data_IF_286696399046
#
_entry.id   IF_286696399046
#
_cell.length_a   1.000
_cell.length_b   1.000
_cell.length_c   1.000
_cell.angle_alpha   90.00
_cell.angle_beta   90.00
_cell.angle_gamma   90.00
#
_symmetry.space_group_name_H-M   'P 1'
#
loop_
_entity.id
_entity.type
_entity.pdbx_description
1 polymer ?
#
# COMPACT_ATOMS: atom_id res chain seq x y z
N UNK A 1 20.83 -0.53 -2.67
CA UNK A 1 20.67 -0.60 -1.65
C UNK A 1 21.50 -0.03 -0.27
N UNK A 2 22.92 -0.67 -0.42
CA UNK A 2 23.99 -0.86 0.38
C UNK A 2 24.42 0.61 1.01
N UNK A 3 24.14 0.49 1.96
CA UNK A 3 24.44 1.78 3.03
C UNK A 3 23.84 3.16 2.54
N UNK A 4 22.32 2.78 2.03
CA UNK A 4 21.48 3.22 2.21
C UNK A 4 20.46 3.65 3.88
N UNK A 5 19.64 4.54 4.12
CA UNK A 5 19.01 4.93 5.16
C UNK A 5 17.70 4.69 4.52
N UNK A 6 17.09 3.98 4.52
CA UNK A 6 15.47 3.74 4.09
C UNK A 6 14.51 3.56 5.32
N UNK A 7 13.15 4.46 5.08
CA UNK A 7 12.14 4.09 5.70
C UNK A 7 11.21 2.85 5.21
N UNK A 8 10.47 2.16 6.18
CA UNK A 8 9.52 1.39 5.40
C UNK A 8 8.12 2.27 6.46
N UNK A 9 6.90 2.58 6.09
CA UNK A 9 6.12 3.20 6.95
C UNK A 9 4.81 1.92 6.63
N UNK A 10 3.85 1.66 7.38
CA UNK A 10 3.36 0.51 7.40
C UNK A 10 3.57 -0.63 7.69
N UNK A 11 5.52 -0.79 8.68
CA UNK A 11 6.07 -1.53 8.83
C UNK A 11 5.61 -2.91 9.71
N UNK A 12 4.54 -2.67 9.99
CA UNK A 12 3.88 -3.83 10.30
C UNK A 12 3.35 -4.75 9.77
N UNK A 13 2.78 -4.65 8.50
CA UNK A 13 2.18 -5.12 7.51
C UNK A 13 3.11 -6.27 6.77
N UNK A 14 1.99 -6.93 6.03
CA UNK A 14 2.85 -8.51 5.28
C UNK A 14 3.91 -8.14 4.40
N UNK A 15 3.47 -6.94 3.45
CA UNK A 15 4.56 -6.61 2.94
C UNK A 15 5.70 -5.99 2.86
N UNK A 16 5.53 -5.17 4.21
CA UNK A 16 6.34 -4.94 4.91
C UNK A 16 7.46 -5.62 5.45
N UNK A 17 7.32 -6.83 6.06
CA UNK A 17 7.62 -8.13 6.75
C UNK A 17 9.09 -8.35 5.41
N UNK A 18 8.09 -8.79 4.18
CA UNK A 18 9.20 -9.02 2.94
C UNK A 18 10.51 -8.08 2.58
N UNK A 19 9.58 -6.86 2.20
CA UNK A 19 10.32 -5.25 1.82
C UNK A 19 11.55 -5.50 2.69
N UNK A 20 11.31 -5.18 4.18
CA UNK A 20 12.42 -4.87 5.34
C UNK A 20 13.23 -5.81 4.84
N UNK A 21 13.18 -7.28 5.04
CA UNK A 21 14.07 -8.49 4.89
C UNK A 21 14.82 -8.21 3.48
N UNK A 22 14.28 -7.96 2.52
CA UNK A 22 15.28 -7.43 1.46
C UNK A 22 16.05 -6.82 1.09
N UNK A 23 15.42 -5.24 1.86
CA UNK A 23 16.03 -4.19 2.05
C UNK A 23 17.68 -4.81 3.05
N UNK A 24 17.39 -5.33 3.97
CA UNK A 24 18.49 -5.58 4.80
C UNK A 24 19.49 -6.55 4.58
N UNK A 25 18.75 -7.35 3.59
CA UNK A 25 19.79 -8.29 2.71
C UNK A 25 20.54 -7.69 1.83
N UNK A 26 19.86 -6.82 1.29
CA UNK A 26 20.97 -5.95 0.37
C UNK A 26 21.54 -4.53 1.35
N UNK A 27 21.86 -5.00 2.19
CA UNK A 27 22.65 -4.11 3.25
C UNK A 27 22.30 -2.41 3.20
N UNK A 28 20.62 -2.39 3.19
CA UNK A 28 20.21 -1.24 4.00
C UNK A 28 20.17 -0.96 5.61
N UNK A 29 20.64 0.32 5.60
CA UNK A 29 19.87 0.57 6.73
C UNK A 29 18.15 0.76 7.39
N UNK A 30 17.84 0.56 8.10
CA UNK A 30 16.27 0.08 7.43
C UNK A 30 15.44 0.32 8.67
N UNK A 31 14.69 1.42 8.78
CA UNK A 31 13.98 2.01 10.07
C UNK A 31 12.29 1.59 9.66
N UNK A 32 11.43 0.71 10.41
CA UNK A 32 10.34 0.51 10.25
C UNK A 32 9.15 1.35 11.17
N UNK A 33 8.39 2.26 10.72
CA UNK A 33 7.07 2.67 11.43
C UNK A 33 5.76 2.65 10.97
N UNK A 34 5.16 2.07 12.26
CA UNK A 34 3.88 1.91 12.32
C UNK A 34 2.97 2.28 13.47
N UNK A 35 1.57 2.03 13.58
CA UNK A 35 1.14 2.12 14.99
C UNK A 35 1.17 1.57 15.55
N UNK A 36 0.85 1.48 17.14
CA UNK A 36 0.50 0.67 18.07
C UNK A 36 0.12 -0.69 17.87
N UNK A 37 -0.60 -0.99 17.36
CA UNK A 37 -1.93 -1.62 16.78
C UNK A 37 -1.30 -2.67 16.30
N UNK A 38 -0.04 -2.37 15.42
CA UNK A 38 0.50 -3.44 13.81
C UNK A 38 1.05 -4.24 14.85
N UNK A 39 0.80 -5.76 13.98
CA UNK A 39 0.68 -7.06 14.00
C UNK A 39 2.18 -7.52 14.73
N UNK A 40 3.21 -6.68 13.82
CA UNK A 40 5.18 -7.18 13.89
C UNK A 40 5.26 -5.63 14.71
N UNK A 41 6.85 -6.16 15.25
CA UNK A 41 7.34 -5.01 15.50
C UNK A 41 8.02 -4.15 14.99
N UNK A 42 7.87 -2.75 15.28
CA UNK A 42 8.21 -1.36 14.25
C UNK A 42 9.43 -0.75 15.45
N UNK A 43 10.55 -0.54 14.40
CA UNK A 43 11.32 0.51 15.04
C UNK A 43 10.85 1.75 15.31
N UNK A 44 10.02 2.58 14.84
CA UNK A 44 9.21 4.27 15.15
C UNK A 44 7.55 3.70 15.36
N UNK A 45 7.25 3.70 16.68
CA UNK A 45 5.59 3.72 17.33
C UNK A 45 4.99 5.14 16.81
N UNK A 46 3.83 5.40 15.99
CA UNK A 46 3.12 6.39 15.83
C UNK A 46 2.31 6.78 14.81
N UNK A 47 1.61 7.46 14.62
CA UNK A 47 0.49 7.69 13.61
C UNK A 47 0.60 8.48 12.95
N UNK A 48 0.40 8.88 11.46
CA UNK A 48 0.91 9.09 10.82
C UNK A 48 0.07 10.13 10.29
N UNK A 49 -1.48 10.31 10.71
CA UNK A 49 -1.80 11.38 10.82
C UNK A 49 -1.55 12.53 11.45
N UNK A 50 -0.08 12.55 12.14
CA UNK A 50 0.69 13.67 13.10
C UNK A 50 1.72 13.73 11.67
N UNK A 51 1.36 15.06 11.51
CA UNK A 51 2.27 15.75 10.21
C UNK A 51 3.69 15.86 11.15
N UNK A 52 4.31 16.38 12.46
CA UNK A 52 5.31 16.55 12.77
C UNK A 52 5.88 14.93 13.32
N UNK A 53 5.34 14.03 13.38
CA UNK A 53 5.58 12.72 13.54
C UNK A 53 6.28 12.01 11.99
N UNK A 54 5.58 12.50 10.84
CA UNK A 54 5.93 12.05 9.68
C UNK A 54 7.29 12.72 9.25
N UNK A 55 7.42 14.32 9.71
CA UNK A 55 8.56 15.22 9.80
C UNK A 55 9.79 14.61 10.06
N UNK A 56 9.78 13.87 11.24
CA UNK A 56 10.64 13.42 12.15
C UNK A 56 11.13 11.69 11.84
N UNK A 57 10.25 11.15 11.03
CA UNK A 57 10.38 9.46 10.94
C UNK A 57 11.27 9.97 9.18
N UNK A 58 11.05 11.05 8.25
CA UNK A 58 11.43 10.87 7.30
C UNK A 58 12.48 11.65 7.29
N UNK A 59 13.19 12.22 8.28
CA UNK A 59 14.57 13.09 8.71
C UNK A 59 15.72 11.89 7.99
N UNK A 60 16.53 12.43 7.60
CA UNK A 60 18.03 12.06 6.87
C UNK A 60 17.44 9.99 6.66
N UNK A 61 16.60 10.19 5.97
CA UNK A 61 16.37 8.83 4.86
C UNK A 61 16.91 9.45 3.31
N UNK A 62 17.09 8.29 2.81
CA UNK A 62 17.69 8.16 1.08
C UNK A 62 16.65 8.12 0.61
N UNK A 63 15.80 6.69 1.44
CA UNK A 63 14.65 6.02 0.55
C UNK A 63 13.86 6.17 1.50
N UNK A 64 12.07 6.49 0.87
CA UNK A 64 11.22 6.22 1.83
C UNK A 64 10.25 5.16 0.89
N UNK A 65 9.98 4.19 1.57
CA UNK A 65 8.69 2.87 0.86
C UNK A 65 7.19 3.25 1.87
N UNK A 66 6.10 4.26 1.62
CA UNK A 66 5.16 4.49 1.84
C UNK A 66 4.26 3.30 1.91
N UNK A 67 4.05 2.16 2.28
CA UNK A 67 2.75 1.30 2.14
C UNK A 67 2.42 1.07 3.50
N UNK A 68 1.86 2.45 4.47
CA UNK A 68 0.98 2.51 4.71
C UNK A 68 -0.77 2.50 4.19
N UNK A 69 -1.12 2.06 4.70
CA UNK A 69 -2.74 1.74 4.43
C UNK A 69 -3.65 1.03 5.34
N UNK A 70 -5.27 1.85 5.11
CA UNK A 70 -5.95 0.89 6.13
C UNK A 70 -6.61 -0.12 5.00
N UNK A 71 -6.90 -1.34 5.29
CA UNK A 71 -7.46 -2.60 4.64
C UNK A 71 -8.59 -3.15 5.51
N UNK A 72 -9.24 -3.78 4.79
CA UNK A 72 -10.30 -3.77 5.57
C UNK A 72 -11.68 -4.79 4.58
N UNK A 73 -12.31 -5.53 4.93
CA UNK A 73 -13.27 -6.32 3.93
C UNK A 73 -14.50 -5.02 3.27
N UNK A 74 -15.07 -5.17 2.03
CA UNK A 74 -15.95 -4.10 1.38
C UNK A 74 -17.25 -3.70 2.44
N UNK A 75 -17.53 -5.01 3.41
CA UNK A 75 -18.73 -4.37 4.39
C UNK A 75 -18.53 -3.70 5.36
N UNK A 76 -17.28 -3.28 5.90
CA UNK A 76 -16.40 -2.23 6.68
C UNK A 76 -16.48 -0.73 5.76
N UNK A 77 -15.84 -1.14 4.68
CA UNK A 77 -15.93 0.62 4.16
C UNK A 77 -17.31 0.86 3.82
N UNK A 78 -18.26 0.07 3.89
CA UNK A 78 -20.04 0.67 3.39
C UNK A 78 -20.53 0.85 5.19
N UNK A 79 -20.27 0.33 5.79
CA UNK A 79 -20.48 0.71 7.53
C UNK A 79 -19.61 1.91 8.11
N UNK A 80 -18.48 1.90 7.75
CA UNK A 80 -17.66 2.92 8.24
C UNK A 80 -16.83 3.51 7.46
N UNK A 81 -17.36 4.69 6.29
CA UNK A 81 -16.39 4.82 4.79
C UNK A 81 -15.79 5.96 5.74
N UNK A 82 -16.04 7.04 6.71
CA UNK A 82 -15.10 8.42 6.94
C UNK A 82 -14.06 8.09 7.44
N UNK A 83 -14.80 6.65 8.78
CA UNK A 83 -13.30 6.05 9.35
C UNK A 83 -12.27 5.42 8.69
N UNK A 84 -12.80 5.00 7.46
CA UNK A 84 -11.63 4.11 6.22
C UNK A 84 -10.43 5.18 5.32
N UNK A 85 -11.73 6.50 5.24
CA UNK A 85 -11.05 7.29 4.14
C UNK A 85 -10.49 8.10 4.62
N UNK A 86 -10.92 9.12 5.75
CA UNK A 86 -10.49 10.31 6.26
C UNK A 86 -9.11 10.27 6.27
N UNK A 87 -8.86 9.00 7.18
CA UNK A 87 -7.29 8.96 7.99
C UNK A 87 -6.58 8.66 6.38
N UNK A 88 -6.90 8.20 5.52
CA UNK A 88 -5.91 7.08 4.67
C UNK A 88 -5.76 8.72 3.96
N UNK A 89 -6.69 9.89 3.48
CA UNK A 89 -6.25 10.83 2.99
C UNK A 89 -5.32 12.03 3.75
N UNK A 90 -5.29 11.53 5.20
CA UNK A 90 -4.75 12.42 6.26
C UNK A 90 -2.86 11.93 5.68
N UNK A 91 -3.29 11.02 6.01
CA UNK A 91 -1.49 10.16 5.98
C UNK A 91 -0.70 10.11 4.82
N UNK A 92 -1.73 10.00 3.68
CA UNK A 92 -1.62 10.14 2.45
C UNK A 92 -0.67 11.55 2.19
N UNK A 93 -1.50 12.60 2.49
CA UNK A 93 -0.76 14.15 2.42
C UNK A 93 0.36 14.04 2.74
N UNK A 94 -0.02 13.69 4.25
CA UNK A 94 1.60 14.28 5.26
C UNK A 94 2.86 13.33 5.26
N UNK A 95 2.89 12.27 4.80
CA UNK A 95 3.94 11.08 4.10
C UNK A 95 4.24 11.92 3.02
N UNK A 96 3.49 12.24 1.64
CA UNK A 96 4.16 12.98 0.57
C UNK A 96 4.77 14.53 0.89
N UNK A 97 4.16 15.01 1.70
CA UNK A 97 4.52 16.60 2.25
C UNK A 97 5.76 16.36 2.97
N UNK A 98 6.18 15.39 3.89
CA UNK A 98 7.29 15.16 5.14
C UNK A 98 8.23 14.54 3.83
N UNK A 99 8.31 13.66 2.97
CA UNK A 99 9.06 13.09 2.21
C UNK A 99 10.03 14.29 0.96
N UNK A 100 9.18 14.66 0.07
CA UNK A 100 8.88 15.32 -0.64
C UNK A 100 10.62 17.00 0.55
N UNK A 101 9.63 17.28 1.53
CA UNK A 101 10.63 18.23 2.06
C UNK A 101 12.33 17.59 2.75
N UNK A 102 12.35 16.31 2.98
CA UNK A 102 13.50 15.81 3.49
C UNK A 102 14.11 15.33 2.25
N UNK A 103 13.87 15.83 1.01
CA UNK A 103 15.07 15.91 -0.04
C UNK A 103 15.22 14.21 -0.29
N UNK A 104 14.61 12.99 0.59
CA UNK A 104 14.95 12.19 0.24
C UNK A 104 15.25 11.68 -1.27
N UNK A 105 16.12 10.92 -1.89
CA UNK A 105 16.57 10.40 -3.10
C UNK A 105 15.54 9.68 -3.66
N UNK A 106 14.42 8.85 -3.36
CA UNK A 106 13.13 8.54 -3.84
C UNK A 106 12.30 8.07 -3.03
N UNK A 107 11.00 8.06 -2.98
CA UNK A 107 9.96 8.30 -2.57
C UNK A 107 8.95 7.28 -3.27
N UNK A 108 8.44 6.28 -3.01
CA UNK A 108 7.44 5.11 -3.27
C UNK A 108 6.07 5.43 -2.55
N UNK A 109 4.91 5.72 -3.08
CA UNK A 109 3.55 5.88 -2.74
C UNK A 109 2.90 4.78 -2.84
N UNK A 110 2.58 3.50 -2.07
CA UNK A 110 1.61 2.50 -2.74
C UNK A 110 -0.18 3.17 -2.61
N UNK A 111 0.00 3.06 -3.65
CA UNK A 111 -1.95 2.99 -4.23
C UNK A 111 -2.47 1.93 -4.30
N UNK A 112 -3.08 1.22 -5.30
CA UNK A 112 -3.86 -0.21 -5.21
C UNK A 112 -4.60 0.15 -6.41
N UNK A 113 -5.05 -1.18 -7.16
CA UNK A 113 -6.05 -1.61 -7.89
C UNK A 113 -7.14 -0.93 -7.75
N UNK A 114 -7.73 -0.98 -6.71
CA UNK A 114 -9.13 -0.50 -6.11
C UNK A 114 -9.26 1.05 -6.88
N UNK A 115 -8.22 2.07 -7.02
CA UNK A 115 -8.43 3.32 -7.53
C UNK A 115 -9.18 3.42 -9.05
N UNK A 116 -9.64 2.07 -10.14
CA UNK A 116 -9.85 1.59 -10.51
C UNK A 116 -11.62 1.42 -11.14
N UNK A 117 -12.26 1.74 -12.30
CA UNK A 117 -13.71 1.55 -12.66
C UNK A 117 -13.06 -0.31 -13.26
N UNK A 118 -14.42 -0.79 -12.84
CA UNK A 118 -14.32 -2.22 -13.06
C UNK A 118 -14.22 -2.25 -14.59
N UNK A 119 -13.34 -3.33 -14.95
CA UNK A 119 -12.89 -3.12 -16.33
C UNK A 119 -12.22 -4.70 -16.23
N UNK A 120 -12.48 -5.25 -17.57
CA UNK A 120 -11.83 -6.73 -17.74
C UNK A 120 -9.67 -6.79 -18.00
N UNK A 121 -9.62 -5.69 -18.13
CA UNK A 121 -7.94 -5.14 -17.62
C UNK A 121 -8.00 -3.56 -17.41
N UNK A 122 -7.07 -3.73 -16.26
CA UNK A 122 -6.35 -2.39 -16.13
C UNK A 122 -5.59 -1.83 -16.68
N UNK A 123 -5.07 -0.67 -17.52
CA UNK A 123 -4.32 0.17 -17.77
C UNK A 123 -4.16 1.09 -17.32
N UNK A 124 -3.13 1.76 -16.83
CA UNK A 124 -2.68 2.58 -15.49
C UNK A 124 -2.80 3.92 -16.07
N UNK A 125 -2.97 3.95 -17.34
CA UNK A 125 -3.54 5.48 -17.75
C UNK A 125 -4.72 5.99 -17.68
N UNK A 126 -5.86 4.92 -17.04
CA UNK A 126 -6.99 4.69 -17.52
C UNK A 126 -7.86 5.48 -15.85
N UNK A 127 -6.80 5.88 -15.19
CA UNK A 127 -7.26 5.87 -13.56
C UNK A 127 -8.22 7.52 -14.10
N UNK A 128 -7.61 8.02 -14.49
CA UNK A 128 -7.85 9.77 -14.61
C UNK A 128 -8.97 10.11 -15.77
N UNK A 129 -9.01 8.75 -16.65
CA UNK A 129 -10.84 8.51 -17.24
C UNK A 129 -11.61 8.60 -17.13
N UNK A 130 -11.71 7.86 -15.52
CA UNK A 130 -12.72 7.22 -15.17
C UNK A 130 -13.17 7.36 -13.26
N UNK A 131 -14.36 6.64 -12.95
CA UNK A 131 -14.15 6.84 -11.47
C UNK A 131 -14.05 5.79 -10.51
N UNK A 132 -13.28 5.50 -9.09
CA UNK A 132 -13.22 4.08 -8.46
C UNK A 132 -14.92 3.49 -8.36
N UNK A 133 -14.78 2.02 -8.43
CA UNK A 133 -15.93 1.32 -8.53
C UNK A 133 -16.75 1.64 -7.23
N UNK A 134 -18.26 1.10 -7.36
CA UNK A 134 -18.90 1.59 -5.97
C UNK A 134 -18.65 1.12 -5.17
N UNK A 135 -17.88 -0.03 -4.85
CA UNK A 135 -17.61 -1.06 -3.81
C UNK A 135 -16.33 -0.44 -3.17
N UNK A 136 -15.20 0.29 -3.83
CA UNK A 136 -14.36 0.75 -3.53
C UNK A 136 -14.43 2.50 -3.45
N UNK A 137 -15.10 3.04 -3.22
CA UNK A 137 -15.62 4.16 -4.18
C UNK A 137 -14.70 5.17 -2.75
N UNK A 138 -15.10 5.18 -1.73
CA UNK A 138 -14.06 5.93 -0.59
C UNK A 138 -12.88 5.45 -0.66
N UNK A 139 -12.30 4.39 -0.23
CA UNK A 139 -10.77 3.79 -0.34
C UNK A 139 -10.32 3.89 -1.53
N UNK A 140 -10.94 3.94 -2.86
CA UNK A 140 -10.38 4.23 -4.01
C UNK A 140 -10.21 5.49 -4.33
N UNK A 141 -10.90 6.61 -3.85
CA UNK A 141 -10.79 7.76 -3.96
C UNK A 141 -9.56 8.52 -3.02
N UNK A 142 -9.31 7.75 -1.75
CA UNK A 142 -8.32 8.26 -0.71
C UNK A 142 -7.28 8.28 -1.54
N UNK A 143 -6.95 6.77 -2.40
CA UNK A 143 -5.47 6.64 -2.64
C UNK A 143 -5.30 7.46 -4.59
N UNK A 144 -6.38 7.69 -5.06
CA UNK A 144 -6.33 8.24 -5.74
C UNK A 144 -5.75 9.91 -5.57
N UNK A 145 -5.95 10.45 -4.10
CA UNK A 145 -6.00 11.71 -3.82
C UNK A 145 -4.42 11.72 -3.35
N UNK A 146 -4.11 10.60 -3.09
CA UNK A 146 -2.69 9.96 -2.15
C UNK A 146 -1.59 10.21 -3.98
N UNK A 147 -2.41 9.82 -5.09
CA UNK A 147 -1.46 9.87 -6.65
C UNK A 147 -1.26 11.01 -6.46
N UNK A 148 -2.46 12.23 -6.61
CA UNK A 148 -2.57 13.66 -6.99
C UNK A 148 -1.38 14.56 -5.96
N UNK A 149 -1.59 14.04 -4.41
CA UNK A 149 -0.88 14.83 -4.01
C UNK A 149 0.76 14.36 -4.33
N UNK A 150 1.31 13.06 -4.28
CA UNK A 150 2.64 12.82 -5.19
C UNK A 150 2.67 13.39 -6.63
N UNK A 151 1.98 13.30 -7.52
CA UNK A 151 2.11 14.34 -9.02
C UNK A 151 2.67 15.49 -8.19
N UNK A 152 1.33 16.55 -7.81
CA UNK A 152 1.41 17.97 -7.23
C UNK A 152 3.23 18.74 -7.07
N UNK A 153 3.64 17.44 -6.21
CA UNK A 153 4.78 17.51 -5.60
C UNK A 153 6.06 17.25 -6.56
N UNK A 154 5.42 16.54 -7.56
CA UNK A 154 6.45 16.47 -8.68
C UNK A 154 6.32 17.48 -9.50
N UNK A 155 5.43 17.95 -9.69
CA UNK A 155 5.37 19.50 -10.49
C UNK A 155 5.86 20.49 -10.22
N UNK A 156 5.45 21.04 -9.01
CA UNK A 156 6.06 21.61 -8.51
C UNK A 156 7.56 21.77 -7.77
N UNK A 157 7.97 20.88 -7.33
CA UNK A 157 9.72 21.01 -7.51
C UNK A 157 10.42 20.31 -8.74
N UNK A 158 9.59 20.17 -9.68
CA UNK A 158 10.30 19.37 -10.93
C UNK A 158 11.10 18.44 -10.72
N UNK A 159 10.82 17.26 -9.78
CA UNK A 159 11.50 16.09 -9.10
C UNK A 159 10.91 15.07 -9.36
N UNK A 160 10.91 14.41 -9.99
CA UNK A 160 10.25 12.76 -10.56
C UNK A 160 10.86 11.84 -9.81
N UNK A 161 11.74 11.87 -8.75
CA UNK A 161 12.11 10.75 -7.80
C UNK A 161 10.95 10.17 -7.20
N UNK A 162 10.36 9.69 -7.51
CA UNK A 162 8.87 8.88 -6.96
C UNK A 162 8.49 7.78 -7.82
N UNK A 163 7.80 6.93 -6.91
CA UNK A 163 7.27 5.60 -7.80
C UNK A 163 5.57 5.79 -7.46
N UNK A 164 4.54 5.31 -8.10
CA UNK A 164 3.39 4.57 -7.19
C UNK A 164 3.21 4.14 -8.09
N UNK A 165 2.59 3.07 -7.48
CA UNK A 165 2.27 1.32 -7.52
C UNK A 165 0.90 0.69 -6.87
N UNK A 166 0.60 0.25 -7.85
CA UNK A 166 -0.99 -0.17 -7.90
C UNK A 166 -1.06 -1.88 -7.36
N UNK A 167 -0.69 -2.12 -6.38
CA UNK A 167 -1.28 -3.89 -6.29
C UNK A 167 -2.31 -4.34 -6.38
N UNK A 168 -1.98 -5.64 -6.99
CA UNK A 168 -3.92 -6.49 -7.11
C UNK A 168 -4.25 -6.68 -5.56
N UNK A 169 -4.80 -7.93 -5.66
CA UNK A 169 -5.05 -8.35 -4.37
C UNK A 169 -4.02 -9.19 -3.66
N UNK A 170 -3.27 -8.67 -2.68
CA UNK A 170 -2.13 -9.19 -2.05
C UNK A 170 -2.80 -10.44 -0.90
N UNK A 171 -1.85 -10.75 -0.97
CA UNK A 171 -2.57 -12.28 -0.15
C UNK A 171 -0.74 -12.77 0.79
N UNK A 172 -0.83 -13.41 2.19
CA UNK A 172 0.73 -13.93 2.02
C UNK A 172 -0.02 -14.27 3.53
N UNK A 173 1.56 -14.63 4.22
CA UNK A 173 1.66 -14.45 5.76
C UNK A 173 1.37 -13.10 6.50
N UNK A 174 0.56 -13.51 7.75
CA UNK A 174 1.10 -12.00 8.67
C UNK A 174 -0.70 -10.80 7.78
N UNK A 175 -1.21 -11.68 7.07
CA UNK A 175 -2.52 -10.91 6.86
C UNK A 175 -3.62 -11.40 7.88
N UNK A 176 -4.91 -10.29 7.50
CA UNK A 176 -5.41 -10.06 9.05
C UNK A 176 -6.71 -11.01 8.55
N UNK A 177 -6.44 -12.22 9.88
CA UNK A 177 -7.59 -13.72 9.81
C UNK A 177 -8.86 -12.78 10.74
N UNK A 178 -8.81 -11.49 11.17
CA UNK A 178 -9.74 -11.03 12.56
C UNK A 178 -10.85 -11.06 11.57
N UNK A 179 -12.60 -10.33 12.19
CA UNK A 179 -13.77 -10.25 11.42
C UNK A 179 -13.84 -8.94 10.21
N UNK A 180 -12.48 -8.06 9.91
CA UNK A 180 -12.75 -8.08 8.79
C UNK A 180 -11.52 -8.35 7.64
N UNK A 181 -11.28 -9.28 7.53
CA UNK A 181 -10.79 -10.09 6.97
C UNK A 181 -11.03 -9.82 5.56
N UNK A 182 -10.25 -10.39 4.44
CA UNK A 182 -10.24 -10.22 2.91
C UNK A 182 -10.60 -11.32 2.52
N UNK A 183 -10.81 -11.71 1.42
CA UNK A 183 -11.49 -12.86 0.76
C UNK A 183 -10.20 -14.22 1.21
N UNK A 184 -9.23 -14.01 0.60
CA UNK A 184 -8.29 -15.04 1.28
C UNK A 184 -8.00 -15.87 2.31
N UNK A 185 -7.72 -14.74 3.27
CA UNK A 185 -7.45 -15.22 4.98
C UNK A 185 -9.05 -15.92 5.28
N UNK A 186 -10.10 -14.68 4.97
CA UNK A 186 -11.31 -15.29 5.62
C UNK A 186 -11.56 -16.82 5.01
N UNK A 187 -10.78 -16.81 3.40
CA UNK A 187 -11.61 -18.21 3.25
C UNK A 187 -10.90 -19.46 3.57
N UNK A 188 -9.58 -18.95 4.00
CA UNK A 188 -8.85 -19.68 4.84
C UNK A 188 -8.87 -20.13 5.94
N UNK A 189 -9.46 -19.15 6.89
CA UNK A 189 -9.79 -19.19 8.50
C UNK A 189 -11.00 -20.19 8.01
N UNK A 190 -11.93 -19.72 7.22
CA UNK A 190 -13.26 -20.73 7.29
C UNK A 190 -12.98 -22.26 6.82
N UNK A 191 -12.12 -22.33 5.97
CA UNK A 191 -11.37 -23.85 5.90
C UNK A 191 -11.04 -24.55 7.12
N UNK A 192 -9.95 -23.97 7.84
CA UNK A 192 -9.29 -24.58 9.29
C UNK A 192 -10.71 -24.92 10.23
N UNK A 193 -11.47 -23.76 10.04
CA UNK A 193 -12.79 -23.81 11.63
C UNK A 193 -13.58 -24.83 11.13
N UNK A 194 -14.03 -24.62 10.21
CA UNK A 194 -15.45 -25.81 9.85
C UNK A 194 -15.60 -27.12 9.03
N UNK A 195 -16.18 -27.88 8.91
CA UNK A 195 -16.41 -28.84 7.78
C UNK A 195 -16.59 -28.60 6.64
N UNK A 196 -17.26 -27.51 6.72
CA UNK A 196 -18.12 -26.83 5.22
C UNK A 196 -17.56 -25.67 5.17
N UNK A 197 -17.21 -25.66 3.89
CA UNK A 197 -16.78 -23.85 3.28
C UNK A 197 -18.09 -23.04 2.96
N UNK A 198 -18.19 -22.47 3.63
CA UNK A 198 -19.59 -21.64 3.13
C UNK A 198 -18.52 -20.27 2.21
N UNK A 199 -18.99 -20.15 1.04
CA UNK A 199 -18.71 -19.35 0.02
C UNK A 199 -20.00 -18.12 -0.22
N UNK A 200 -19.64 -16.78 -0.27
CA UNK A 200 -20.12 -15.97 -0.43
C UNK A 200 -20.43 -15.69 -1.77
N UNK A 201 -21.61 -15.89 -2.58
CA UNK A 201 -22.08 -15.45 -3.72
C UNK A 201 -21.76 -17.03 -4.41
N UNK A 202 -21.70 -16.81 -6.38
CA UNK A 202 -21.49 -18.18 -7.16
C UNK A 202 -20.06 -17.88 -7.57
N UNK A 203 -19.40 -17.62 -6.90
CA UNK A 203 -17.77 -17.64 -7.38
C UNK A 203 -17.20 -17.33 -9.01
N UNK A 204 -18.37 -15.83 -9.50
CA UNK A 204 -17.80 -15.52 -10.63
C UNK A 204 -16.81 -14.46 -10.78
N UNK A 205 -16.97 -13.53 -9.65
CA UNK A 205 -15.84 -12.88 -9.68
C UNK A 205 -14.76 -13.25 -9.79
N UNK A 206 -13.69 -12.54 -10.92
CA UNK A 206 -12.18 -12.94 -11.10
C UNK A 206 -11.85 -11.70 -10.77
N UNK A 207 -10.56 -12.44 -10.08
CA UNK A 207 -9.44 -11.85 -9.34
C UNK A 207 -7.91 -11.55 -9.39
N UNK A 208 -7.14 -10.83 -9.61
CA UNK A 208 -5.85 -11.51 -9.69
C UNK A 208 -5.25 -10.95 -8.40
N UNK A 209 -4.70 -12.38 -7.71
CA UNK A 209 -3.98 -12.33 -6.65
C UNK A 209 -2.56 -12.21 -6.94
N UNK A 210 -1.77 -11.69 -5.87
CA UNK A 210 -0.62 -11.44 -5.77
C UNK A 210 0.29 -12.20 -4.91
N UNK A 211 1.21 -12.39 -4.65
CA UNK A 211 1.88 -12.66 -3.28
C UNK A 211 2.66 -11.81 -2.57
N UNK A 212 2.69 -11.62 -1.07
CA UNK A 212 3.40 -10.12 -0.70
C UNK A 212 4.86 -9.95 -0.85
N UNK A 213 5.07 -11.26 -1.39
CA UNK A 213 7.17 -11.20 -1.27
C UNK A 213 7.11 -10.53 -2.70
N UNK A 214 6.47 -11.18 -3.37
CA UNK A 214 6.52 -10.91 -5.31
C UNK A 214 5.86 -9.45 -5.02
N UNK A 215 5.06 -8.76 -4.05
CA UNK A 215 4.74 -7.44 -4.44
C UNK A 215 6.07 -6.58 -3.89
N UNK A 216 6.58 -6.89 -2.39
CA UNK A 216 7.71 -6.43 -1.91
C UNK A 216 9.15 -6.34 -2.90
N UNK A 217 9.28 -7.58 -3.99
CA UNK A 217 10.22 -7.56 -4.86
C UNK A 217 9.92 -6.49 -5.99
N UNK A 218 8.52 -6.29 -6.27
CA UNK A 218 8.30 -5.56 -7.58
C UNK A 218 8.66 -3.44 -6.94
N UNK A 219 8.34 -3.58 -5.94
CA UNK A 219 8.62 -2.18 -5.29
C UNK A 219 9.59 -2.27 -5.07
N UNK A 220 10.66 -2.95 -4.64
CA UNK A 220 12.22 -2.76 -4.75
C UNK A 220 12.50 -2.33 -5.85
N UNK A 221 12.28 -3.42 -6.83
CA UNK A 221 12.81 -3.40 -8.30
C UNK A 221 12.36 -2.16 -8.67
N UNK A 222 10.82 -1.39 -8.87
CA UNK A 222 10.72 0.31 -9.20
C UNK A 222 11.74 1.08 -8.54
N UNK A 223 12.40 0.99 -7.25
CA UNK A 223 13.20 1.86 -6.81
C UNK A 223 14.31 1.72 -7.30
N UNK A 224 14.90 0.20 -7.55
CA UNK A 224 16.23 0.23 -8.25
C UNK A 224 16.51 0.79 -9.40
N UNK A 225 15.41 0.50 -10.50
CA UNK A 225 15.10 1.09 -12.08
C UNK A 225 14.79 2.73 -12.54
N UNK A 226 14.64 3.06 -10.74
CA UNK A 226 14.23 4.48 -10.88
C UNK A 226 12.53 5.10 -11.62
N UNK A 227 11.13 3.87 -11.56
CA UNK A 227 10.86 3.65 -12.45
C UNK A 227 9.58 4.44 -11.63
N UNK A 228 9.20 6.20 -12.93
CA UNK A 228 8.44 7.15 -12.07
C UNK A 228 7.25 6.97 -12.23
N UNK A 229 7.06 6.36 -13.36
CA UNK A 229 5.64 6.10 -14.09
C UNK A 229 4.26 4.94 -12.76
N UNK A 230 3.27 5.07 -12.82
CA UNK A 230 2.68 4.13 -12.29
C UNK A 230 2.47 3.15 -13.10
N UNK A 231 2.74 1.89 -11.99
CA UNK A 231 2.64 0.72 -12.27
C UNK A 231 2.03 -0.39 -11.56
N UNK A 232 0.69 -1.08 -12.11
CA UNK A 232 0.09 -1.88 -11.90
C UNK A 232 1.05 -2.98 -11.28
N UNK A 233 1.28 -3.65 -10.04
CA UNK A 233 1.37 -5.13 -9.98
C UNK A 233 0.59 -6.04 -9.66
N UNK A 234 0.91 -7.04 -10.48
CA UNK A 234 -0.10 -8.12 -10.80
C UNK A 234 0.57 -9.34 -10.95
N UNK A 235 -0.44 -10.61 -10.71
CA UNK A 235 0.08 -12.19 -10.85
C UNK A 235 0.39 -12.16 -12.87
N UNK A 236 -0.72 -10.99 -12.92
CA UNK A 236 -1.21 -11.27 -14.79
C UNK A 236 -1.97 -12.46 -15.06
N UNK A 237 -2.68 -13.26 -13.35
CA UNK A 237 -3.78 -14.18 -13.87
C UNK A 237 -4.63 -14.13 -12.85
N UNK A 238 -6.04 -14.23 -13.80
CA UNK A 238 -7.07 -14.18 -13.22
C UNK A 238 -7.86 -15.46 -12.75
N UNK A 239 -8.17 -15.61 -11.07
CA UNK A 239 -8.87 -16.88 -10.37
C UNK A 239 -9.97 -16.37 -10.29
#
# INVERSE_FOLDING_TARGET
MKNKNVLVTGGGGMVAYFLIKLLKDLGASVTSADLPSSQLHTDEIGDLRSRGFCKEICENKDIIFNLAGLKGSPQRVIESPATFSVPQVQFGANMAEAAFNSKCEWYLYTSSVGVYHPAEVFYEDDVWKTFPSKHDWYPGWAKRMGELNVQSYMEETNNKNCSIVRPANIYGPYDNFGEWSMVVPSLIKKAYENDVLEVWGDGSPIRDLIYAEDVARGMLHMVQERVSEPVNLASGTGV
#
